data_IF_530728143736
#
_entry.id   IF_530728143736
#
_cell.length_a   1.000
_cell.length_b   1.000
_cell.length_c   1.000
_cell.angle_alpha   90.00
_cell.angle_beta   90.00
_cell.angle_gamma   90.00
#
_symmetry.space_group_name_H-M   'P 1'
#
loop_
_entity.id
_entity.type
_entity.pdbx_description
1 polymer ?
#
# COMPACT_ATOMS: atom_id res chain seq x y z
N UNK A 1 -8.54 62.58 -15.06
CA UNK A 1 -6.77 61.86 -14.87
C UNK A 1 -6.73 60.91 -13.98
N UNK A 2 -6.94 61.03 -12.60
CA UNK A 2 -7.05 60.11 -11.85
C UNK A 2 -7.50 58.99 -12.36
N UNK A 3 -8.85 58.70 -12.33
CA UNK A 3 -9.22 57.24 -12.53
C UNK A 3 -8.59 56.47 -14.10
N UNK A 4 -7.91 57.13 -14.81
CA UNK A 4 -7.50 56.46 -16.10
C UNK A 4 -6.09 56.08 -15.43
N UNK A 5 -5.52 56.34 -14.34
CA UNK A 5 -4.25 56.55 -13.97
C UNK A 5 -4.06 55.24 -13.17
N UNK A 6 -5.48 54.93 -12.48
CA UNK A 6 -5.47 53.68 -11.37
C UNK A 6 -6.02 52.45 -12.64
N UNK A 7 -6.54 52.75 -13.24
CA UNK A 7 -7.00 51.54 -14.13
C UNK A 7 -5.90 50.59 -15.20
N UNK A 8 -4.80 51.95 -15.63
CA UNK A 8 -3.63 51.44 -15.86
C UNK A 8 -3.02 50.90 -15.15
N UNK A 9 -2.34 51.03 -13.69
CA UNK A 9 -1.74 50.48 -13.22
C UNK A 9 -2.85 49.08 -12.54
N UNK A 10 -3.78 49.18 -12.17
CA UNK A 10 -4.51 48.14 -11.75
C UNK A 10 -4.38 46.97 -13.31
N UNK A 11 -4.56 47.08 -14.86
CA UNK A 11 -4.02 46.49 -15.59
C UNK A 11 -2.73 45.55 -15.59
N UNK A 12 -2.07 46.76 -15.35
CA UNK A 12 -0.40 46.59 -15.10
C UNK A 12 -0.07 45.55 -14.11
N UNK A 13 -0.50 45.41 -12.88
CA UNK A 13 -0.28 44.38 -11.63
C UNK A 13 -0.99 43.23 -12.49
N UNK A 14 -2.62 43.17 -12.85
CA UNK A 14 -3.17 42.05 -13.61
C UNK A 14 -2.33 41.18 -14.62
N UNK A 15 -1.44 42.10 -15.19
CA UNK A 15 -0.09 41.44 -16.22
C UNK A 15 0.41 40.61 -15.83
N UNK A 16 1.36 41.44 -14.55
CA UNK A 16 2.30 41.40 -13.64
C UNK A 16 2.18 40.12 -13.09
N UNK A 17 0.84 39.68 -12.45
CA UNK A 17 0.47 38.65 -11.52
C UNK A 17 0.08 37.18 -12.85
N UNK A 18 -0.56 37.57 -13.41
CA UNK A 18 -0.53 36.51 -15.17
C UNK A 18 0.35 36.11 -15.60
N UNK A 19 1.97 37.01 -15.83
CA UNK A 19 3.20 37.01 -16.26
C UNK A 19 3.93 35.62 -15.26
N UNK A 20 3.75 36.08 -13.86
CA UNK A 20 4.52 35.33 -12.92
C UNK A 20 4.03 33.93 -12.71
N UNK A 21 2.38 34.01 -12.52
CA UNK A 21 1.69 32.52 -12.86
C UNK A 21 2.06 32.01 -13.65
N UNK A 22 2.26 32.94 -15.22
CA UNK A 22 2.29 31.72 -16.58
C UNK A 22 3.83 31.60 -16.09
N UNK A 23 4.57 32.12 -15.67
CA UNK A 23 6.45 31.57 -15.73
C UNK A 23 6.18 30.65 -14.83
N UNK A 24 5.55 30.61 -13.77
CA UNK A 24 5.36 29.54 -12.27
C UNK A 24 4.97 28.04 -13.01
N UNK A 25 3.68 28.56 -13.84
CA UNK A 25 3.42 27.42 -14.45
C UNK A 25 4.48 26.42 -15.23
N UNK A 26 4.85 27.66 -16.22
CA UNK A 26 6.13 27.21 -17.53
C UNK A 26 7.14 26.59 -16.91
N UNK A 27 7.72 27.32 -15.44
CA UNK A 27 8.36 26.30 -14.99
C UNK A 27 8.51 25.06 -14.02
N UNK A 28 7.41 24.85 -13.49
CA UNK A 28 6.44 23.54 -12.94
C UNK A 28 6.63 22.81 -13.78
N UNK A 29 5.79 23.27 -15.08
CA UNK A 29 5.46 22.15 -16.23
C UNK A 29 6.61 21.53 -16.76
N UNK A 30 7.78 22.51 -17.42
CA UNK A 30 9.00 22.14 -17.11
C UNK A 30 10.25 21.38 -16.98
N UNK A 31 10.41 21.57 -15.41
CA UNK A 31 10.91 21.63 -14.77
C UNK A 31 10.17 20.92 -12.76
N UNK A 32 9.36 19.55 -13.31
CA UNK A 32 8.89 19.52 -11.95
C UNK A 32 9.73 18.92 -11.03
N UNK A 33 11.08 18.64 -10.87
CA UNK A 33 11.75 18.01 -10.13
C UNK A 33 12.48 19.07 -8.84
N UNK A 34 12.42 20.30 -9.71
CA UNK A 34 12.83 21.77 -9.10
C UNK A 34 12.13 22.14 -7.98
N UNK A 35 10.78 21.37 -7.78
CA UNK A 35 10.30 21.99 -6.28
C UNK A 35 10.51 20.86 -5.10
N UNK A 36 11.16 19.53 -5.74
CA UNK A 36 11.85 18.83 -4.67
C UNK A 36 12.65 18.93 -3.92
N UNK A 37 13.00 18.66 -2.91
CA UNK A 37 14.50 18.63 -2.71
C UNK A 37 15.71 18.10 -3.03
N UNK A 38 16.40 17.95 -4.33
CA UNK A 38 17.72 17.48 -4.50
C UNK A 38 18.66 17.22 -3.68
N UNK A 39 19.02 16.30 -3.95
CA UNK A 39 20.08 15.25 -3.06
C UNK A 39 21.59 16.16 -2.97
N UNK A 40 22.25 16.92 -1.96
CA UNK A 40 23.19 17.71 -2.07
C UNK A 40 24.39 16.99 -2.90
N UNK A 41 24.91 17.47 -3.82
CA UNK A 41 26.05 17.22 -4.92
C UNK A 41 27.38 17.39 -3.39
N UNK A 42 27.54 17.09 -2.45
CA UNK A 42 28.36 16.99 -1.38
C UNK A 42 28.58 14.90 -1.25
N UNK A 43 29.27 14.26 -2.60
CA UNK A 43 30.44 13.86 -2.40
C UNK A 43 30.98 13.36 -3.77
N UNK A 44 31.34 13.73 -4.42
CA UNK A 44 31.90 12.94 -5.46
C UNK A 44 33.44 12.44 -4.99
N UNK A 45 33.40 11.13 -4.68
CA UNK A 45 34.33 10.34 -3.79
C UNK A 45 33.99 8.93 -4.14
N UNK A 46 34.81 8.06 -5.28
CA UNK A 46 34.64 6.69 -5.37
C UNK A 46 34.99 5.98 -4.23
N UNK A 47 33.87 5.70 -3.36
CA UNK A 47 34.37 4.79 -2.42
C UNK A 47 34.10 3.16 -2.95
N UNK A 48 35.10 3.01 -2.39
CA UNK A 48 35.81 2.00 -2.67
C UNK A 48 35.21 0.42 -1.41
N UNK A 49 34.04 -0.01 -2.05
CA UNK A 49 33.60 -0.84 -0.61
C UNK A 49 34.84 -1.01 0.32
N UNK A 50 34.61 -0.94 1.58
CA UNK A 50 35.42 -2.22 2.51
C UNK A 50 34.51 -1.35 3.83
N UNK A 51 34.20 -2.62 4.67
CA UNK A 51 33.35 -2.40 6.26
C UNK A 51 31.56 -2.25 6.12
N UNK A 52 30.99 -3.32 6.70
CA UNK A 52 30.02 -3.46 6.97
C UNK A 52 29.21 -2.35 7.86
N UNK A 53 29.93 -1.21 8.45
CA UNK A 53 29.61 0.09 8.88
C UNK A 53 28.83 1.18 8.40
N UNK A 54 29.36 1.89 6.91
CA UNK A 54 28.68 2.77 5.93
C UNK A 54 26.94 2.49 5.45
N UNK A 55 26.09 2.67 6.35
CA UNK A 55 25.07 3.06 5.61
C UNK A 55 24.65 4.64 4.50
N UNK A 56 25.50 3.75 3.94
CA UNK A 56 25.96 5.27 2.65
C UNK A 56 24.45 5.59 2.09
N UNK A 57 23.76 6.37 2.10
CA UNK A 57 22.88 6.58 1.02
C UNK A 57 23.20 6.09 -0.23
N UNK A 58 22.42 5.82 -1.09
CA UNK A 58 23.09 5.63 -2.68
C UNK A 58 22.39 6.88 -3.39
N UNK A 59 23.27 7.46 -3.83
CA UNK A 59 23.26 9.33 -4.60
C UNK A 59 21.99 8.44 -5.98
N UNK A 60 20.84 9.34 -5.50
CA UNK A 60 20.06 8.98 -6.95
C UNK A 60 20.65 9.59 -8.02
N UNK A 61 20.36 9.44 -9.27
CA UNK A 61 20.43 9.95 -10.51
C UNK A 61 19.45 11.43 -10.02
N UNK A 62 20.21 12.69 -10.44
CA UNK A 62 19.18 14.05 -10.81
C UNK A 62 17.78 13.36 -11.57
N UNK A 63 16.56 14.21 -11.34
CA UNK A 63 15.62 14.08 -12.07
C UNK A 63 14.62 12.96 -11.52
N UNK A 64 15.26 12.06 -10.17
CA UNK A 64 14.20 11.08 -9.76
C UNK A 64 13.46 11.53 -8.39
N UNK A 65 12.87 10.93 -7.91
CA UNK A 65 12.02 11.16 -6.63
C UNK A 65 11.21 9.70 -6.46
N UNK A 66 11.61 9.60 -4.79
CA UNK A 66 10.55 8.48 -4.23
C UNK A 66 9.83 9.02 -3.61
N UNK A 67 8.50 8.11 -3.60
CA UNK A 67 7.24 8.86 -2.93
C UNK A 67 6.69 7.56 -2.00
N UNK A 68 6.56 7.44 -0.95
CA UNK A 68 5.90 6.41 0.18
C UNK A 68 4.67 6.38 0.04
N UNK A 69 3.33 5.55 -0.61
CA UNK A 69 2.50 5.54 -0.38
C UNK A 69 2.08 4.67 0.66
N UNK A 70 1.37 4.82 1.93
CA UNK A 70 1.19 4.07 3.29
C UNK A 70 -0.30 4.29 3.41
N UNK A 71 -0.70 3.10 3.29
CA UNK A 71 -2.51 2.50 4.07
C UNK A 71 -2.19 2.65 5.27
N UNK A 72 -2.68 3.30 6.37
CA UNK A 72 -3.09 3.05 8.22
C UNK A 72 -4.10 2.23 8.08
N UNK A 73 -3.97 0.90 9.05
CA UNK A 73 -5.49 0.73 9.43
C UNK A 73 -5.95 1.32 11.13
N UNK A 74 -5.96 2.59 11.15
CA UNK A 74 -6.89 2.88 12.11
C UNK A 74 -7.70 2.48 12.67
N UNK A 75 -7.76 1.61 13.56
CA UNK A 75 -8.98 0.81 14.34
C UNK A 75 -8.98 1.64 15.54
N UNK A 76 -10.40 2.15 15.58
CA UNK A 76 -11.07 3.41 16.69
C UNK A 76 -10.97 2.02 18.32
N UNK A 77 -11.22 0.80 17.85
CA UNK A 77 -11.43 0.15 18.81
C UNK A 77 -9.93 -0.64 19.28
N UNK A 78 -8.81 -0.32 18.34
CA UNK A 78 -7.91 -1.25 19.36
C UNK A 78 -7.24 0.32 20.06
N UNK A 79 -7.54 1.50 19.75
CA UNK A 79 -7.06 2.82 20.44
C UNK A 79 -7.42 2.54 21.84
N UNK A 80 -8.66 2.20 21.72
CA UNK A 80 -9.47 1.63 23.97
C UNK A 80 -8.81 0.29 24.38
N UNK A 81 -7.99 -0.54 23.98
CA UNK A 81 -7.44 -1.83 24.28
C UNK A 81 -5.96 -1.94 23.77
N UNK A 82 -4.93 -1.15 23.22
CA UNK A 82 -4.05 -1.34 22.53
C UNK A 82 -3.01 0.16 22.09
N UNK A 83 -3.88 1.34 23.08
CA UNK A 83 -3.26 2.43 22.71
C UNK A 83 -2.87 2.50 21.26
N UNK A 84 -2.11 3.77 20.86
CA UNK A 84 -1.53 4.20 19.26
C UNK A 84 -0.76 3.17 18.54
N UNK A 85 -1.35 1.73 18.18
CA UNK A 85 -0.88 0.65 17.62
C UNK A 85 -1.36 0.56 16.50
N UNK A 86 -0.76 0.97 15.60
CA UNK A 86 -1.12 1.02 14.23
C UNK A 86 -0.08 0.87 13.62
N UNK A 87 -0.47 -0.42 12.33
CA UNK A 87 0.28 -1.19 11.64
C UNK A 87 -0.21 -0.34 9.75
N UNK A 88 0.80 -0.70 9.04
CA UNK A 88 1.25 -0.36 7.36
C UNK A 88 0.48 -1.25 6.80
N UNK A 89 -0.95 -1.19 6.40
CA UNK A 89 -1.62 -1.91 5.74
C UNK A 89 -1.50 -2.37 4.71
N UNK A 90 -1.11 -1.51 3.68
CA UNK A 90 -0.53 -1.30 2.12
C UNK A 90 1.09 -0.14 2.42
N UNK A 91 1.64 -0.80 1.78
CA UNK A 91 3.21 -0.23 1.86
C UNK A 91 3.20 -0.13 0.13
N UNK A 92 3.40 1.31 -0.72
CA UNK A 92 3.46 1.23 -2.07
C UNK A 92 4.93 2.18 -2.45
N UNK A 93 5.52 2.20 -3.00
CA UNK A 93 6.80 3.17 -3.36
C UNK A 93 6.79 3.49 -4.41
N UNK A 94 6.21 4.76 -4.81
CA UNK A 94 6.16 5.28 -6.46
C UNK A 94 7.46 6.58 -6.97
N UNK A 95 8.65 5.09 -7.55
CA UNK A 95 9.80 5.79 -8.16
C UNK A 95 9.30 6.90 -9.84
N UNK A 96 9.83 7.77 -9.21
CA UNK A 96 9.17 9.18 -10.77
C UNK A 96 10.64 9.33 -10.59
N UNK A 97 10.32 9.44 -12.34
CA UNK A 97 11.62 9.75 -13.01
C UNK A 97 11.22 11.05 -14.06
N UNK A 98 11.55 12.05 -13.83
CA UNK A 98 10.65 13.32 -14.67
C UNK A 98 11.58 13.52 -15.61
N UNK A 99 12.50 13.29 -16.46
CA UNK A 99 13.31 13.12 -17.67
C UNK A 99 12.78 12.23 -18.24
N UNK A 100 12.82 11.11 -17.74
CA UNK A 100 12.36 9.66 -18.45
C UNK A 100 11.14 9.67 -18.68
N UNK A 101 9.84 10.54 -18.40
CA UNK A 101 8.98 10.52 -17.88
C UNK A 101 7.92 9.44 -17.73
N UNK A 102 8.69 8.51 -16.37
CA UNK A 102 8.55 7.24 -16.01
C UNK A 102 8.04 7.15 -14.78
N UNK A 103 6.87 6.11 -14.13
CA UNK A 103 6.61 5.81 -12.99
C UNK A 103 6.50 4.47 -12.51
N UNK A 104 7.33 3.58 -11.54
CA UNK A 104 7.25 2.82 -11.46
C UNK A 104 6.98 2.41 -9.74
N UNK A 105 5.82 2.09 -9.83
CA UNK A 105 5.07 1.50 -8.63
C UNK A 105 5.37 0.36 -7.72
N UNK A 106 6.46 0.03 -6.68
CA UNK A 106 6.67 -0.74 -5.91
C UNK A 106 5.62 -1.21 -4.95
N UNK A 107 5.27 -2.18 -5.13
CA UNK A 107 4.45 -2.31 -3.69
C UNK A 107 5.21 -3.77 -3.01
N UNK A 108 5.22 -3.32 -1.47
CA UNK A 108 6.03 -4.21 -0.85
C UNK A 108 5.22 -4.84 0.34
N UNK A 109 4.73 -6.35 0.27
CA UNK A 109 3.92 -6.77 1.20
C UNK A 109 4.29 -6.20 2.54
N UNK A 110 3.27 -6.27 3.23
CA UNK A 110 3.27 -5.36 4.77
C UNK A 110 3.66 -6.57 6.02
N UNK A 111 4.21 -7.99 4.94
CA UNK A 111 4.60 -8.89 5.89
C UNK A 111 5.78 -9.56 5.99
N UNK A 112 6.69 -8.47 4.94
CA UNK A 112 7.83 -8.30 4.75
C UNK A 112 9.20 -8.85 5.53
N UNK A 113 9.60 -9.73 6.15
CA UNK A 113 10.49 -9.92 7.13
C UNK A 113 11.66 -9.41 6.72
N UNK A 114 12.56 -7.75 7.29
CA UNK A 114 13.22 -7.13 7.10
C UNK A 114 13.86 -6.49 8.43
N UNK A 115 15.09 -5.56 8.59
CA UNK A 115 15.31 -5.86 9.52
C UNK A 115 15.23 -3.88 9.43
N UNK A 116 14.26 -3.95 10.80
CA UNK A 116 13.89 -2.71 11.00
C UNK A 116 14.82 -1.38 10.97
N UNK A 117 14.63 -0.28 10.32
CA UNK A 117 16.10 1.10 10.88
C UNK A 117 16.03 0.95 12.29
N UNK A 118 17.21 1.49 12.61
CA UNK A 118 17.56 1.78 13.72
C UNK A 118 17.95 0.59 14.60
N UNK A 119 17.32 -0.61 14.38
CA UNK A 119 17.13 -2.09 15.33
C UNK A 119 18.03 -2.81 14.89
N UNK A 120 18.36 -4.06 15.44
CA UNK A 120 19.56 -4.69 15.47
C UNK A 120 18.39 -6.07 15.07
N UNK A 121 17.40 -6.44 14.91
CA UNK A 121 17.15 -7.36 15.19
C UNK A 121 15.36 -7.06 13.71
N UNK A 122 15.11 -7.61 13.22
CA UNK A 122 13.72 -8.40 12.13
C UNK A 122 12.68 -8.24 12.10
N UNK A 123 11.89 -7.96 11.79
CA UNK A 123 10.49 -7.98 11.62
C UNK A 123 9.46 -8.04 10.61
N UNK A 124 8.05 -8.15 10.74
CA UNK A 124 7.60 -7.62 9.91
C UNK A 124 7.71 -5.92 9.49
N UNK A 125 7.71 -5.76 7.87
CA UNK A 125 7.99 -3.94 8.03
C UNK A 125 6.71 -3.09 8.27
N UNK A 126 6.05 -3.94 8.51
CA UNK A 126 4.57 -2.86 8.93
C UNK A 126 4.57 -2.81 10.10
N UNK A 127 5.30 -3.53 11.03
CA UNK A 127 5.65 -2.53 12.75
C UNK A 127 6.54 -1.50 12.92
N UNK A 128 7.43 -1.28 11.43
CA UNK A 128 8.30 -0.02 11.53
C UNK A 128 8.05 0.98 12.52
N UNK A 129 6.71 1.14 11.79
CA UNK A 129 5.86 2.83 12.63
C UNK A 129 6.08 2.38 14.18
N UNK A 130 5.81 1.32 14.09
CA UNK A 130 5.51 1.26 15.83
C UNK A 130 7.33 1.29 16.48
N UNK A 131 7.97 0.23 15.76
CA UNK A 131 9.36 0.36 16.58
C UNK A 131 9.74 1.58 16.19
N UNK A 132 9.50 2.78 16.05
CA UNK A 132 10.13 3.94 15.50
C UNK A 132 8.89 4.91 16.54
N UNK A 133 8.45 4.40 17.44
CA UNK A 133 7.94 5.30 18.69
C UNK A 133 6.33 5.81 18.21
N UNK A 134 5.74 5.23 16.80
CA UNK A 134 4.26 5.78 16.82
C UNK A 134 4.63 7.30 16.08
N UNK A 135 3.02 7.89 16.39
CA UNK A 135 2.89 9.58 16.23
C UNK A 135 3.89 10.53 16.80
N UNK A 136 4.04 9.99 18.34
CA UNK A 136 4.56 11.02 19.48
C UNK A 136 6.56 10.83 18.67
N UNK A 137 6.93 9.56 18.49
CA UNK A 137 8.16 9.43 17.72
C UNK A 137 8.73 9.76 16.31
N UNK A 138 9.83 8.95 16.16
CA UNK A 138 10.22 9.01 14.87
C UNK A 138 9.74 7.66 13.42
N UNK A 139 8.20 7.51 14.24
CA UNK A 139 7.77 6.52 13.40
C UNK A 139 7.58 6.65 11.76
N UNK A 140 7.60 7.21 11.36
CA UNK A 140 7.38 7.43 9.59
C UNK A 140 8.76 7.61 9.54
N UNK A 141 9.83 8.51 10.12
CA UNK A 141 10.97 8.39 9.45
C UNK A 141 11.29 6.85 9.65
N UNK A 142 11.55 6.22 10.61
CA UNK A 142 11.87 4.52 10.93
C UNK A 142 11.02 3.94 9.91
N UNK A 143 9.93 4.41 9.54
CA UNK A 143 9.45 3.65 8.10
C UNK A 143 9.91 3.55 6.97
N UNK A 144 10.53 5.15 6.63
CA UNK A 144 10.87 5.28 5.81
C UNK A 144 12.46 4.81 5.35
N UNK A 145 13.17 4.94 6.02
CA UNK A 145 14.40 4.22 6.34
C UNK A 145 14.39 2.67 6.22
N UNK A 146 13.51 1.93 6.82
CA UNK A 146 13.41 0.59 6.34
C UNK A 146 12.76 0.44 5.09
N UNK A 147 11.88 1.04 4.30
CA UNK A 147 11.95 1.13 3.28
C UNK A 147 13.16 1.53 2.24
N UNK A 148 13.56 2.30 2.58
CA UNK A 148 14.83 2.65 1.53
C UNK A 148 16.16 1.57 2.36
N UNK A 149 15.97 1.04 2.94
CA UNK A 149 17.05 -0.38 3.27
C UNK A 149 16.65 -1.31 2.12
N UNK A 150 15.44 -1.55 2.59
CA UNK A 150 14.83 -2.84 1.43
C UNK A 150 15.02 -2.33 0.22
N UNK A 151 14.83 -1.20 -0.11
CA UNK A 151 15.13 -0.62 -1.26
C UNK A 151 16.88 -0.40 -1.73
N UNK A 152 17.86 -0.90 -1.20
CA UNK A 152 19.22 -0.83 -1.44
C UNK A 152 19.32 0.71 -1.06
N UNK A 153 19.11 0.89 0.00
CA UNK A 153 19.66 2.24 0.45
C UNK A 153 19.10 3.45 -0.31
N UNK A 154 17.63 3.50 -1.48
CA UNK A 154 17.28 4.07 -2.37
C UNK A 154 16.76 4.88 -1.66
N UNK A 155 17.25 6.77 -1.45
CA UNK A 155 16.32 7.52 -0.88
C UNK A 155 15.15 7.88 -0.38
N UNK A 156 14.16 7.67 0.28
CA UNK A 156 12.75 7.33 0.32
C UNK A 156 12.04 8.74 1.68
N UNK A 157 12.18 10.17 0.38
CA UNK A 157 12.18 11.15 0.97
C UNK A 157 10.78 11.97 1.23
N UNK A 158 9.88 11.10 0.60
CA UNK A 158 8.75 11.79 1.14
C UNK A 158 7.83 10.74 0.59
N UNK A 159 6.35 10.96 1.58
CA UNK A 159 5.03 10.44 2.04
C UNK A 159 4.17 10.44 1.74
N UNK A 160 2.75 9.65 1.55
CA UNK A 160 1.43 10.03 1.80
C UNK A 160 0.94 9.04 2.60
N UNK A 161 0.71 9.29 4.10
CA UNK A 161 -0.06 8.14 4.70
C UNK A 161 -1.61 8.64 5.04
N UNK A 162 -2.24 7.84 5.13
CA UNK A 162 -4.12 7.92 5.05
C UNK A 162 -4.70 6.94 5.83
N UNK A 163 -5.84 6.70 6.58
CA UNK A 163 -6.25 5.98 6.69
C UNK A 163 -7.75 5.48 5.97
N UNK A 164 -8.13 4.18 5.61
CA UNK A 164 -9.15 3.82 4.86
C UNK A 164 -9.93 4.86 4.73
N UNK A 165 -10.86 5.40 5.46
CA UNK A 165 -11.86 6.93 5.76
C UNK A 165 -11.75 7.85 4.55
N UNK A 166 -10.26 8.18 4.96
CA UNK A 166 -9.72 9.43 4.04
C UNK A 166 -9.64 8.51 2.51
N UNK A 167 -9.57 7.68 2.03
CA UNK A 167 -9.49 7.22 1.04
C UNK A 167 -10.72 6.86 0.39
N UNK A 168 -12.04 6.58 1.35
CA UNK A 168 -13.08 6.24 0.62
C UNK A 168 -13.52 7.88 0.14
N UNK A 169 -13.24 8.98 1.13
CA UNK A 169 -13.89 10.00 0.99
C UNK A 169 -13.05 11.16 -0.14
N UNK A 170 -11.65 11.28 -0.34
CA UNK A 170 -10.87 11.10 -1.41
C UNK A 170 -11.41 10.34 -2.47
N UNK A 171 -12.01 9.24 -3.10
CA UNK A 171 -12.83 8.88 -4.31
C UNK A 171 -13.87 9.69 -4.52
N UNK A 172 -14.66 9.52 -3.36
CA UNK A 172 -16.00 10.18 -3.61
C UNK A 172 -15.73 11.61 -4.16
N UNK A 173 -14.44 12.51 -3.65
CA UNK A 173 -14.22 13.94 -3.81
C UNK A 173 -14.02 14.18 -5.00
N UNK A 174 -13.28 12.67 -5.61
CA UNK A 174 -12.68 13.11 -7.03
C UNK A 174 -14.01 12.83 -8.45
N UNK A 175 -15.25 11.81 -7.57
CA UNK A 175 -16.14 11.92 -8.27
C UNK A 175 -16.45 10.13 -8.60
N UNK A 176 -15.89 9.46 -7.95
CA UNK A 176 -15.51 8.18 -8.32
C UNK A 176 -14.42 7.68 -8.72
N UNK A 177 -14.51 5.83 -9.33
CA UNK A 177 -13.62 5.98 -10.06
C UNK A 177 -14.99 4.67 -11.22
N UNK A 178 -14.31 5.27 -12.59
CA UNK A 178 -15.13 4.12 -13.71
C UNK A 178 -13.93 2.54 -13.66
N UNK A 179 -14.78 1.33 -13.09
CA UNK A 179 -13.34 0.44 -13.35
C UNK A 179 -14.41 -0.89 -13.88
N UNK A 180 -13.83 -1.98 -14.47
CA UNK A 180 -14.25 -3.23 -14.67
C UNK A 180 -13.87 -4.36 -13.26
N UNK A 181 -15.07 -4.49 -12.75
CA UNK A 181 -14.99 -5.25 -11.25
C UNK A 181 -14.59 -6.83 -11.91
N UNK A 182 -13.32 -7.54 -11.89
CA UNK A 182 -13.19 -8.67 -12.10
C UNK A 182 -14.47 -9.86 -11.77
N UNK A 183 -14.93 -9.74 -10.42
CA UNK A 183 -15.41 -10.35 -9.94
C UNK A 183 -16.73 -9.92 -8.92
N UNK A 184 -17.40 -10.72 -8.17
CA UNK A 184 -18.83 -10.25 -7.23
C UNK A 184 -17.45 -10.23 -5.69
N UNK A 185 -17.66 -9.22 -5.34
CA UNK A 185 -17.19 -9.06 -3.83
C UNK A 185 -17.87 -9.32 -2.89
N UNK A 186 -17.71 -10.28 -1.78
CA UNK A 186 -18.75 -10.86 -0.31
C UNK A 186 -18.21 -10.42 0.60
N UNK A 187 -18.49 -9.68 1.94
CA UNK A 187 -18.47 -9.96 3.28
C UNK A 187 -17.96 -11.44 4.11
N UNK A 188 -17.46 -11.51 4.74
CA UNK A 188 -16.99 -12.56 5.90
C UNK A 188 -18.51 -13.50 5.76
N UNK A 189 -19.74 -12.75 5.72
CA UNK A 189 -21.03 -13.83 6.06
C UNK A 189 -21.76 -13.71 4.41
N UNK A 190 -20.75 -14.41 3.46
CA UNK A 190 -21.17 -14.43 1.97
C UNK A 190 -22.19 -13.37 1.58
N UNK A 191 -22.48 -11.86 2.24
CA UNK A 191 -23.53 -11.09 1.83
C UNK A 191 -22.42 -10.22 0.37
N UNK A 192 -23.24 -9.97 -0.41
CA UNK A 192 -23.14 -9.19 -1.82
C UNK A 192 -22.61 -7.68 -1.43
N UNK A 193 -21.08 -7.25 -1.81
CA UNK A 193 -20.91 -5.93 -1.59
C UNK A 193 -21.12 -5.41 -2.34
N UNK A 194 -20.30 -5.83 -3.29
CA UNK A 194 -19.57 -5.02 -4.86
C UNK A 194 -20.11 -6.38 -6.33
N UNK A 195 -20.87 -6.10 -6.91
CA UNK A 195 -21.08 -6.89 -8.17
C UNK A 195 -20.01 -6.62 -8.95
N UNK A 196 -19.66 -8.12 -9.97
CA UNK A 196 -18.60 -7.89 -11.20
C UNK A 196 -19.68 -7.03 -12.29
N UNK A 197 -18.27 -6.82 -13.12
CA UNK A 197 -18.82 -5.79 -14.71
C UNK A 197 -18.30 -4.38 -14.41
N UNK A 198 -18.39 -3.65 -15.64
CA UNK A 198 -17.66 -2.54 -15.75
C UNK A 198 -18.86 -1.42 -14.78
N UNK A 199 -18.87 -0.24 -14.09
CA UNK A 199 -19.13 0.33 -13.30
C UNK A 199 -18.97 1.66 -12.54
N UNK A 200 -19.37 2.29 -11.93
CA UNK A 200 -18.97 3.57 -11.71
C UNK A 200 -18.79 2.77 -9.77
N UNK A 201 -17.54 3.24 -9.06
CA UNK A 201 -17.06 3.03 -7.96
C UNK A 201 -17.07 4.32 -7.33
N UNK A 202 -18.24 4.34 -6.30
CA UNK A 202 -18.09 5.35 -4.75
C UNK A 202 -16.58 4.87 -3.88
N UNK A 203 -16.23 5.74 -3.17
CA UNK A 203 -15.31 5.23 -2.18
C UNK A 203 -15.36 4.28 -1.29
N UNK A 204 -16.86 3.87 -1.25
CA UNK A 204 -16.52 3.23 -0.01
C UNK A 204 -17.18 1.37 -1.07
N UNK A 205 -17.56 1.46 -2.00
CA UNK A 205 -17.69 0.26 -3.42
C UNK A 205 -16.17 -0.15 -3.68
N UNK A 206 -15.21 0.79 -4.06
CA UNK A 206 -13.83 1.40 -4.24
C UNK A 206 -13.03 0.35 -3.35
N UNK A 207 -13.33 1.13 -1.90
CA UNK A 207 -12.62 0.33 -0.53
C UNK A 207 -12.79 -1.44 -0.33
N UNK A 208 -13.84 -1.67 -0.78
CA UNK A 208 -14.42 -3.28 -0.97
C UNK A 208 -13.79 -3.61 -1.88
N UNK A 209 -13.61 -3.12 -3.09
CA UNK A 209 -12.71 -3.77 -4.33
C UNK A 209 -11.36 -4.29 -3.51
N UNK A 210 -10.72 -3.13 -2.88
CA UNK A 210 -9.10 -3.19 -2.50
C UNK A 210 -9.06 -4.41 -1.41
N UNK A 211 -9.95 -4.14 -0.76
CA UNK A 211 -9.71 -4.79 0.34
C UNK A 211 -10.09 -6.42 0.60
N UNK A 212 -10.64 -6.69 -0.70
CA UNK A 212 -11.54 -8.22 -1.07
C UNK A 212 -9.94 -9.03 -1.27
N UNK A 213 -9.76 -10.27 -0.09
CA UNK A 213 -8.88 -11.41 -0.10
C UNK A 213 -9.51 -13.15 -0.37
N UNK A 214 -10.42 -13.07 0.20
CA UNK A 214 -11.38 -14.12 0.06
C UNK A 214 -12.06 -14.62 -1.14
N UNK A 215 -12.06 -13.48 -2.60
CA UNK A 215 -12.28 -14.56 -3.86
C UNK A 215 -10.87 -14.85 -4.38
N UNK A 216 -10.41 -15.12 -4.46
CA UNK A 216 -8.88 -15.39 -5.46
C UNK A 216 -8.02 -16.22 -4.64
N UNK A 217 -7.52 -17.24 -5.16
CA UNK A 217 -6.74 -18.38 -4.42
C UNK A 217 -5.22 -17.69 -4.32
N UNK A 218 -4.89 -16.66 -4.70
CA UNK A 218 -3.31 -15.83 -4.47
C UNK A 218 -3.40 -14.80 -3.39
N UNK A 219 -3.92 -15.33 -2.58
CA UNK A 219 -4.56 -14.44 -1.20
C UNK A 219 -3.87 -12.83 -1.85
N UNK A 220 -3.14 -12.32 -0.83
CA UNK A 220 -2.17 -11.00 -0.59
C UNK A 220 -1.53 -10.61 -1.79
N UNK A 221 -1.01 -11.46 -3.02
CA UNK A 221 -0.33 -11.59 -4.17
C UNK A 221 -1.44 -10.66 -4.86
N UNK A 222 -3.12 -11.37 -4.83
CA UNK A 222 -3.95 -11.09 -6.14
C UNK A 222 -5.11 -9.18 -5.74
N UNK A 223 -4.36 -9.36 -4.39
CA UNK A 223 -5.19 -7.83 -3.64
C UNK A 223 -4.20 -6.74 -3.97
N UNK A 224 -2.81 -7.13 -3.93
CA UNK A 224 -1.72 -6.28 -4.81
C UNK A 224 -1.81 -6.05 -5.86
N UNK A 225 -2.09 -6.87 -6.73
CA UNK A 225 -2.42 -6.65 -8.50
C UNK A 225 -3.78 -5.60 -8.61
N UNK A 226 -4.86 -6.05 -7.85
CA UNK A 226 -6.06 -5.22 -7.88
C UNK A 226 -5.93 -3.84 -7.41
N UNK A 227 -5.44 -3.33 -6.40
CA UNK A 227 -4.85 -2.21 -5.95
C UNK A 227 -3.97 -1.71 -7.07
N UNK A 228 -3.13 -2.21 -7.79
CA UNK A 228 -2.38 -1.62 -8.56
C UNK A 228 -3.53 -1.23 -9.85
N UNK A 229 -4.29 -2.32 -10.38
CA UNK A 229 -4.79 -1.71 -11.74
C UNK A 229 -5.60 -0.74 -11.03
N UNK A 230 -6.87 -0.68 -10.02
CA UNK A 230 -7.10 0.00 -10.37
C UNK A 230 -7.19 1.89 -9.86
N UNK A 231 -6.03 1.54 -8.85
CA UNK A 231 -4.80 2.74 -8.99
C UNK A 231 -4.66 3.63 -10.37
N UNK A 232 -4.47 2.87 -11.28
CA UNK A 232 -4.47 2.82 -12.46
C UNK A 232 -5.53 3.55 -13.42
N UNK A 233 -7.00 3.08 -13.00
CA UNK A 233 -7.65 3.64 -13.06
C UNK A 233 -8.32 4.95 -12.66
N UNK A 234 -8.15 4.97 -11.68
CA UNK A 234 -8.24 6.20 -10.93
C UNK A 234 -7.54 7.27 -11.71
N UNK A 235 -5.98 6.94 -11.72
CA UNK A 235 -4.72 7.78 -12.05
C UNK A 235 -5.47 8.48 -13.67
N UNK A 236 -5.89 7.02 -14.31
CA UNK A 236 -6.26 7.68 -15.79
C UNK A 236 -7.32 9.10 -15.62
N UNK A 237 -8.37 8.65 -14.73
CA UNK A 237 -9.80 9.96 -14.79
C UNK A 237 -9.24 10.89 -14.06
N UNK A 238 -7.83 10.93 -13.18
CA UNK A 238 -7.49 11.96 -12.56
C UNK A 238 -6.79 12.91 -13.74
N UNK A 239 -6.25 12.34 -14.82
CA UNK A 239 -5.51 13.37 -15.58
C UNK A 239 -6.39 14.02 -16.48
N UNK A 240 -8.38 14.34 -16.12
CA UNK A 240 -8.85 14.93 -17.06
C UNK A 240 -8.44 16.42 -16.92
N UNK A 241 -8.35 17.17 -17.28
CA UNK A 241 -8.53 18.89 -17.33
C UNK A 241 -9.35 19.39 -16.14
N UNK A 242 -10.47 18.67 -15.74
CA UNK A 242 -11.44 19.62 -14.98
C UNK A 242 -11.12 19.13 -13.95
N UNK A 243 -10.53 17.63 -13.42
CA UNK A 243 -10.02 17.12 -11.98
C UNK A 243 -8.58 17.84 -11.72
N UNK A 244 -7.94 18.80 -12.78
CA UNK A 244 -6.78 18.77 -12.33
C UNK A 244 -6.91 20.59 -11.84
N UNK A 245 -8.16 21.38 -12.46
CA UNK A 245 -8.69 22.58 -12.06
C UNK A 245 -8.95 22.61 -10.64
N UNK A 246 -9.65 21.09 -9.58
CA UNK A 246 -9.69 21.34 -8.72
C UNK A 246 -9.20 20.60 -7.31
N UNK A 247 -7.61 20.36 -8.04
CA UNK A 247 -6.51 20.18 -7.41
C UNK A 247 -6.46 21.07 -5.72
N UNK A 248 -6.43 21.87 -6.36
CA UNK A 248 -6.62 23.48 -5.18
C UNK A 248 -7.79 22.79 -3.60
N UNK A 249 -8.76 22.57 -4.26
CA UNK A 249 -10.34 22.30 -3.39
C UNK A 249 -9.84 20.99 -2.54
N UNK A 250 -9.59 19.92 -3.71
CA UNK A 250 -9.32 18.62 -2.96
C UNK A 250 -8.14 18.66 -2.02
N UNK A 251 -7.17 19.36 -2.29
CA UNK A 251 -6.18 19.52 -1.07
C UNK A 251 -6.31 19.88 -0.11
N UNK A 252 -6.87 21.15 -0.40
CA UNK A 252 -7.04 21.58 1.27
C UNK A 252 -8.16 21.23 1.95
N UNK A 253 -9.18 20.19 1.59
CA UNK A 253 -10.34 19.63 2.29
C UNK A 253 -9.67 18.00 2.97
N UNK A 254 -7.99 17.73 2.29
CA UNK A 254 -7.77 16.41 2.84
C UNK A 254 -6.41 16.30 3.62
N UNK A 255 -5.47 17.33 3.62
CA UNK A 255 -4.48 17.93 3.64
C UNK A 255 -3.93 17.94 5.37
N UNK A 256 -5.26 18.14 6.09
CA UNK A 256 -5.44 18.26 7.45
C UNK A 256 -6.13 16.48 8.13
N UNK A 257 -6.14 15.48 7.16
CA UNK A 257 -6.72 14.37 7.39
C UNK A 257 -5.54 13.28 6.73
N UNK A 258 -4.84 13.67 6.19
CA UNK A 258 -3.36 12.32 5.86
C UNK A 258 -2.14 13.29 6.41
N UNK A 259 -0.98 12.28 6.53
CA UNK A 259 -0.22 12.41 7.25
C UNK A 259 1.21 12.63 5.44
N UNK A 260 1.73 14.40 5.31
CA UNK A 260 2.56 13.98 4.46
C UNK A 260 3.76 15.04 4.86
N UNK A 261 4.55 14.72 4.18
CA UNK A 261 5.34 16.16 3.58
C UNK A 261 5.69 16.55 2.52
N UNK A 262 4.71 16.62 1.93
CA UNK A 262 4.97 17.31 0.44
C UNK A 262 3.71 18.70 0.49
N UNK A 263 4.36 19.55 0.05
CA UNK A 263 3.80 20.84 0.00
C UNK A 263 2.84 20.88 -1.46
N UNK A 264 1.84 21.56 -1.31
CA UNK A 264 0.93 22.30 -2.38
C UNK A 264 1.42 22.44 -3.77
N UNK A 265 2.67 22.95 -3.65
CA UNK A 265 3.71 23.27 -4.91
C UNK A 265 4.42 21.58 -5.34
N UNK A 266 5.18 21.20 -4.52
CA UNK A 266 5.13 19.76 -4.97
C UNK A 266 3.82 18.84 -5.86
N UNK A 267 2.59 18.64 -4.68
CA UNK A 267 1.48 17.67 -5.13
C UNK A 267 1.06 18.58 -6.43
N UNK A 268 1.10 19.75 -6.67
CA UNK A 268 0.84 20.73 -7.99
C UNK A 268 1.87 20.12 -9.07
N UNK A 269 3.40 20.45 -8.77
CA UNK A 269 4.19 19.62 -10.00
C UNK A 269 3.50 18.24 -10.45
N UNK A 270 3.47 17.18 -9.23
CA UNK A 270 3.25 15.72 -9.48
C UNK A 270 2.39 15.67 -10.16
N UNK A 271 1.17 16.51 -9.83
CA UNK A 271 -0.57 16.28 -10.79
C UNK A 271 -0.18 17.16 -12.70
N UNK A 272 0.41 17.69 -12.40
CA UNK A 272 0.77 18.63 -13.91
C UNK A 272 1.62 17.21 -14.85
N UNK A 273 2.94 16.62 -13.72
CA UNK A 273 3.70 15.36 -14.73
C UNK A 273 2.71 14.17 -15.23
N UNK A 274 1.63 14.04 -13.95
CA UNK A 274 0.84 13.13 -14.07
C UNK A 274 -0.13 12.87 -15.32
N UNK A 275 -0.93 14.44 -15.44
CA UNK A 275 -1.68 14.85 -16.78
C UNK A 275 -0.75 14.73 -18.05
N UNK A 276 0.05 14.91 -17.83
CA UNK A 276 0.99 14.48 -19.57
C UNK A 276 1.83 13.22 -19.87
N UNK A 277 1.74 12.80 -18.74
CA UNK A 277 2.42 10.99 -18.58
C UNK A 277 1.61 10.00 -19.08
N UNK A 278 2.44 9.27 -20.12
CA UNK A 278 1.70 8.08 -21.26
C UNK A 278 1.87 7.00 -19.76
N UNK A 279 0.63 6.01 -20.10
CA UNK A 279 0.01 5.18 -19.05
C UNK A 279 1.43 4.05 -19.60
N UNK A 280 1.59 3.72 -20.28
CA UNK A 280 2.19 2.72 -20.80
C UNK A 280 4.04 2.79 -20.09
N UNK A 281 4.12 4.10 -19.53
CA UNK A 281 5.30 3.96 -18.25
C UNK A 281 4.81 4.35 -17.06
N UNK A 282 3.99 4.01 -16.94
CA UNK A 282 3.57 3.56 -15.58
C UNK A 282 3.61 1.95 -15.25
N UNK A 283 4.99 1.19 -14.62
CA UNK A 283 4.98 0.08 -14.63
C UNK A 283 4.72 -0.31 -13.37
N UNK A 284 4.14 -1.53 -12.73
CA UNK A 284 4.12 -2.26 -11.18
C UNK A 284 5.19 -3.26 -11.24
N UNK A 285 5.44 -2.98 -9.58
CA UNK A 285 6.09 -4.29 -9.41
C UNK A 285 5.82 -4.84 -7.73
N UNK A 286 6.18 -6.06 -7.88
CA UNK A 286 5.88 -6.47 -6.35
C UNK A 286 7.10 -6.93 -6.14
N UNK A 287 7.36 -6.58 -5.00
CA UNK A 287 8.65 -6.97 -4.34
C UNK A 287 8.72 -8.47 -4.48
N UNK A 288 10.13 -9.28 -4.98
CA UNK A 288 10.04 -10.09 -5.13
C UNK A 288 9.87 -11.25 -3.96
N UNK A 289 9.89 -12.37 -4.39
CA UNK A 289 9.79 -12.99 -2.66
C UNK A 289 8.67 -14.11 -2.85
N UNK A 290 8.48 -14.91 -1.44
CA UNK A 290 7.40 -16.09 -1.71
C UNK A 290 7.24 -16.01 0.06
N UNK A 291 5.90 -16.58 0.48
CA UNK A 291 5.45 -17.09 1.93
C UNK A 291 6.75 -18.18 2.70
N UNK A 292 6.87 -17.67 3.64
CA UNK A 292 7.49 -17.46 4.70
C UNK A 292 7.21 -18.02 5.98
N UNK A 293 7.18 -19.29 6.52
CA UNK A 293 6.19 -19.42 7.75
C UNK A 293 7.48 -20.01 8.90
N UNK A 294 7.51 -18.80 10.17
CA UNK A 294 8.51 -19.03 11.11
C UNK A 294 7.73 -19.80 12.66
N UNK A 295 7.54 -20.70 12.88
CA UNK A 295 6.40 -21.07 14.31
C UNK A 295 5.10 -20.59 13.82
N UNK A 296 4.87 -20.91 12.85
CA UNK A 296 3.20 -20.59 12.45
C UNK A 296 2.96 -19.38 12.41
N UNK A 297 3.93 -18.58 12.13
CA UNK A 297 3.54 -17.23 11.95
C UNK A 297 3.97 -16.92 10.51
N UNK A 298 3.43 -16.45 9.65
CA UNK A 298 3.81 -16.15 8.21
C UNK A 298 4.25 -14.76 8.10
N UNK A 299 5.13 -14.93 7.09
CA UNK A 299 6.36 -13.77 6.56
C UNK A 299 6.33 -13.75 5.16
N UNK A 300 6.50 -12.75 4.47
CA UNK A 300 6.91 -12.79 3.27
C UNK A 300 8.42 -12.44 3.22
N UNK A 301 9.38 -13.58 2.86
CA UNK A 301 10.91 -13.65 2.82
C UNK A 301 11.36 -13.05 1.09
N UNK A 302 11.94 -12.24 1.27
CA UNK A 302 12.42 -11.07 0.11
C UNK A 302 13.35 -12.58 -0.64
N UNK A 303 13.00 -12.37 -2.33
CA UNK A 303 13.95 -13.28 -2.89
C UNK A 303 15.38 -11.90 -3.13
N UNK A 304 16.70 -12.28 -2.65
CA UNK A 304 17.51 -11.30 -2.86
C UNK A 304 18.10 -10.88 -4.33
N UNK A 305 18.05 -12.20 -4.80
CA UNK A 305 18.43 -11.97 -6.30
C UNK A 305 17.62 -11.94 -7.14
N UNK A 306 16.34 -11.86 -7.00
CA UNK A 306 14.97 -11.25 -7.77
C UNK A 306 15.21 -9.74 -7.35
N UNK A 307 14.99 -9.39 -6.40
CA UNK A 307 15.23 -7.90 -5.37
C UNK A 307 16.21 -6.85 -6.13
N UNK A 308 17.69 -7.45 -6.28
CA UNK A 308 18.65 -6.48 -6.28
C UNK A 308 18.71 -6.38 -8.40
N UNK A 309 17.81 -7.85 -8.98
CA UNK A 309 17.75 -7.52 -10.72
C UNK A 309 16.35 -6.37 -10.79
N UNK A 310 15.38 -6.31 -10.04
CA UNK A 310 14.26 -5.51 -9.77
C UNK A 310 14.98 -4.09 -9.58
N UNK A 311 15.54 -3.67 -8.21
CA UNK A 311 16.28 -2.77 -8.42
C UNK A 311 17.21 -1.56 -9.14
N UNK A 312 17.77 -2.91 -10.21
CA UNK A 312 18.94 -2.39 -11.34
C UNK A 312 17.77 -2.17 -12.59
N UNK A 313 16.65 -2.79 -12.51
CA UNK A 313 15.85 -2.20 -13.40
C UNK A 313 14.71 -1.23 -13.22
N UNK A 314 14.02 -0.65 -12.52
CA UNK A 314 13.59 0.30 -11.91
C UNK A 314 14.59 1.46 -11.25
N UNK A 315 15.37 1.36 -10.98
CA UNK A 315 16.47 3.06 -10.27
C UNK A 315 17.94 2.72 -10.81
N UNK A 316 18.57 2.02 -11.83
CA UNK A 316 19.50 1.68 -12.82
C UNK A 316 20.83 1.51 -11.88
N UNK A 317 20.68 1.25 -10.61
CA UNK A 317 22.02 0.67 -9.54
C UNK A 317 22.28 -0.62 -9.74
N UNK A 318 22.96 -0.48 -8.64
CA UNK A 318 23.71 -1.89 -8.93
C UNK A 318 24.12 -2.27 -7.32
N UNK A 319 23.23 -3.42 -6.70
CA UNK A 319 23.07 -3.85 -5.53
C UNK A 319 23.80 -4.93 -5.35
N UNK A 320 24.56 -5.26 -4.29
CA UNK A 320 24.86 -6.96 -3.95
C UNK A 320 23.68 -7.85 -3.75
N UNK A 321 23.39 -8.44 -3.69
CA UNK A 321 22.45 -9.27 -2.77
C UNK A 321 22.67 -10.11 -1.33
N UNK A 322 22.05 -9.56 -0.75
CA UNK A 322 22.79 -9.94 1.15
C UNK A 322 21.82 -11.54 0.80
N UNK A 323 22.50 -12.66 0.92
CA UNK A 323 22.22 -13.54 0.96
C UNK A 323 22.02 -13.74 2.49
N UNK A 324 22.41 -13.45 3.14
CA UNK A 324 21.63 -13.82 5.16
C UNK A 324 20.33 -13.48 5.01
N UNK A 325 19.68 -12.89 4.02
CA UNK A 325 18.52 -11.79 4.38
C UNK A 325 17.42 -13.21 3.39
N UNK A 326 17.92 -14.08 2.67
CA UNK A 326 17.82 -14.41 1.53
C UNK A 326 16.50 -15.07 1.66
N UNK A 327 15.30 -15.43 1.05
CA UNK A 327 14.18 -16.43 1.84
C UNK A 327 14.42 -17.54 1.81
N UNK A 328 15.61 -18.27 1.08
CA UNK A 328 15.92 -20.05 0.91
C UNK A 328 17.10 -20.37 1.71
N UNK A 329 17.36 -19.17 2.20
CA UNK A 329 18.53 -19.16 3.39
C UNK A 329 18.05 -19.23 4.48
N UNK A 330 17.20 -18.56 4.79
CA UNK A 330 16.76 -18.34 6.57
C UNK A 330 15.17 -19.65 6.37
N UNK A 331 14.86 -20.31 5.11
CA UNK A 331 13.89 -21.15 4.92
C UNK A 331 15.07 -22.15 5.00
N UNK A 332 15.85 -22.51 5.13
CA UNK A 332 16.81 -23.86 5.46
C UNK A 332 17.32 -23.79 7.08
N UNK A 333 18.07 -22.47 6.97
CA UNK A 333 18.33 -22.48 8.68
C UNK A 333 17.12 -22.33 9.54
N UNK A 334 15.77 -21.94 9.05
CA UNK A 334 14.85 -22.30 10.22
C UNK A 334 14.52 -23.95 10.53
N UNK A 335 14.36 -24.54 9.32
CA UNK A 335 14.28 -26.29 8.96
C UNK A 335 15.14 -27.10 9.88
N UNK A 336 16.37 -26.57 9.61
CA UNK A 336 17.34 -27.21 10.18
C UNK A 336 17.56 -27.17 11.71
N UNK A 337 17.02 -26.00 12.37
CA UNK A 337 16.78 -25.49 13.91
C UNK A 337 15.40 -26.29 14.74
N UNK A 338 14.86 -26.55 13.91
CA UNK A 338 13.14 -27.30 14.13
C UNK A 338 13.64 -29.05 13.66
N UNK A 339 14.60 -29.17 13.05
CA UNK A 339 15.23 -31.00 13.24
C UNK A 339 15.65 -30.99 14.23
N UNK A 340 16.85 -30.20 14.78
CA UNK A 340 17.68 -30.33 15.98
C UNK A 340 16.98 -30.01 16.97
N UNK A 341 16.09 -29.50 17.30
CA UNK A 341 15.10 -29.54 18.46
C UNK A 341 14.34 -30.56 18.58
N UNK A 342 13.59 -31.29 17.55
CA UNK A 342 13.13 -32.27 17.66
C UNK A 342 13.92 -33.82 18.07
N UNK A 343 15.25 -33.73 17.25
CA UNK A 343 16.29 -35.01 17.42
C UNK A 343 16.91 -34.76 19.07
N UNK A 344 16.83 -33.68 19.40
CA UNK A 344 17.69 -33.46 20.65
C UNK A 344 16.05 -33.69 22.12
N UNK A 345 15.28 -33.75 20.94
CA UNK A 345 13.83 -33.92 22.18
C UNK A 345 13.40 -35.50 21.93
N UNK A 346 14.06 -35.89 20.89
CA UNK A 346 13.90 -37.52 20.72
C UNK A 346 14.98 -37.99 21.62
N UNK A 347 16.51 -37.76 21.83
CA UNK A 347 17.35 -38.34 22.17
C UNK A 347 16.80 -38.25 23.66
N UNK A 348 16.48 -37.19 24.46
CA UNK A 348 15.88 -36.79 25.70
C UNK A 348 14.70 -37.80 26.36
N UNK A 349 14.00 -38.50 25.67
CA UNK A 349 13.05 -39.31 26.05
C UNK A 349 13.56 -40.70 25.73
N UNK A 350 14.63 -40.70 24.86
CA UNK A 350 15.03 -42.45 24.89
C UNK A 350 16.58 -43.01 26.08
N UNK A 351 16.52 -41.58 27.24
CA UNK A 351 17.06 -41.86 28.30
C UNK A 351 16.39 -42.64 29.47
N UNK A 352 15.01 -42.56 29.61
CA UNK A 352 14.13 -43.08 30.65
C UNK A 352 13.25 -44.39 30.68
N UNK A 353 13.98 -45.19 30.39
CA UNK A 353 13.33 -46.72 29.90
C UNK A 353 14.26 -48.08 30.86
N UNK A 354 14.91 -47.50 31.73
CA UNK A 354 15.39 -48.61 33.11
C UNK A 354 15.50 -48.13 34.00
N UNK A 355 14.45 -48.08 34.65
CA UNK A 355 14.14 -48.63 36.35
C UNK A 355 12.63 -49.35 36.68
N UNK A 356 12.97 -50.32 36.38
CA UNK A 356 11.40 -51.50 36.98
C UNK A 356 11.74 -52.40 38.17
N UNK A 357 11.85 -51.81 39.92
CA UNK A 357 11.71 -52.52 40.43
C UNK A 357 10.27 -53.53 40.37
N UNK A 358 10.50 -54.86 40.97
CA UNK A 358 9.46 -55.73 41.07
C UNK A 358 9.33 -55.73 42.53
N UNK A 359 7.44 -56.61 43.16
CA UNK A 359 7.54 -56.65 44.28
C UNK A 359 8.32 -56.75 45.50
N UNK A 360 8.03 -56.95 46.46
CA UNK A 360 7.00 -57.75 47.65
C UNK A 360 6.61 -57.31 48.55
N UNK A 361 5.48 -58.62 49.22
CA UNK A 361 4.60 -58.60 50.09
C UNK A 361 4.69 -57.53 51.73
N UNK A 362 3.33 -57.54 51.97
CA UNK A 362 2.46 -56.75 53.17
C UNK A 362 3.32 -57.51 55.03
N UNK A 363 3.10 -57.03 55.81
CA UNK A 363 1.81 -57.36 56.88
C UNK A 363 2.10 -56.25 57.61
N UNK A 364 0.39 -55.44 57.84
CA UNK A 364 0.04 -55.65 59.26
C UNK A 364 0.82 -55.06 60.70
N UNK A 365 0.42 -54.01 61.56
CA UNK A 365 -0.98 -53.56 61.84
C UNK A 365 -0.58 -52.83 62.95
N UNK A 366 -1.39 -51.45 63.36
CA UNK A 366 -1.75 -50.60 64.50
C UNK A 366 -2.03 -49.26 64.08
N UNK A 367 -3.31 -49.14 65.03
CA UNK A 367 -4.21 -47.85 64.67
C UNK A 367 -3.71 -46.71 66.23
N UNK A 368 -3.35 -45.39 65.57
CA UNK A 368 -4.23 -44.09 67.00
C UNK A 368 -4.76 -43.45 66.19
N UNK A 369 -5.37 -42.22 66.52
CA UNK A 369 -6.77 -41.54 66.12
C UNK A 369 -5.89 -40.08 65.94
N UNK A 370 -7.13 -39.11 64.83
CA UNK A 370 -7.24 -37.98 64.82
C UNK A 370 -6.58 -36.52 65.83
N UNK A 371 -6.92 -35.50 65.26
CA UNK A 371 -7.74 -34.96 64.40
C UNK A 371 -6.67 -33.18 63.65
N UNK A 372 -7.22 -33.17 62.65
CA UNK A 372 -7.36 -31.65 62.05
C UNK A 372 -6.64 -31.03 61.67
N UNK A 373 -6.67 -30.83 60.08
CA UNK A 373 -7.53 -29.55 59.28
C UNK A 373 -7.14 -29.35 57.92
N UNK A 374 -7.84 -29.34 57.23
CA UNK A 374 -8.25 -28.86 55.69
C UNK A 374 -7.33 -28.69 54.99
N UNK A 375 -7.56 -29.23 53.64
CA UNK A 375 -6.91 -29.09 52.11
C UNK A 375 -7.55 -27.84 51.13
N UNK A 376 -6.93 -27.25 50.56
CA UNK A 376 -7.76 -27.30 49.37
C UNK A 376 -7.32 -27.72 48.37
N UNK A 377 -8.36 -28.01 47.33
CA UNK A 377 -8.39 -28.69 46.05
C UNK A 377 -8.37 -27.98 44.81
N UNK A 378 -7.75 -28.97 43.48
CA UNK A 378 -7.60 -28.08 42.59
C UNK A 378 -8.58 -28.02 41.53
N UNK A 379 -8.40 -26.30 40.76
CA UNK A 379 -8.94 -25.77 40.06
C UNK A 379 -8.76 -26.05 38.60
N UNK A 380 -9.15 -26.69 37.76
CA UNK A 380 -9.26 -26.82 36.24
C UNK A 380 -9.74 -25.42 35.46
N UNK A 381 -9.63 -24.88 34.45
CA UNK A 381 -9.95 -24.06 33.33
C UNK A 381 -11.06 -23.68 33.42
N UNK A 382 -11.72 -22.98 33.84
CA UNK A 382 -13.41 -22.35 33.45
C UNK A 382 -13.47 -22.43 31.73
N UNK A 383 -14.85 -23.01 31.82
CA UNK A 383 -15.91 -23.02 30.89
C UNK A 383 -16.30 -21.41 30.34
N UNK A 384 -16.27 -20.94 28.91
CA UNK A 384 -16.92 -20.25 28.54
C UNK A 384 -18.44 -20.18 28.58
N UNK A 385 -19.38 -19.04 28.81
CA UNK A 385 -20.00 -18.67 28.93
C UNK A 385 -20.91 -18.68 27.61
N UNK A 386 -22.23 -18.92 27.19
CA UNK A 386 -22.75 -18.49 25.88
C UNK A 386 -23.04 -17.41 25.38
N UNK A 387 -23.01 -16.91 24.31
CA UNK A 387 -23.32 -15.62 23.57
C UNK A 387 -24.75 -15.66 23.79
N UNK A 388 -25.81 -14.86 23.99
CA UNK A 388 -27.00 -14.65 24.12
C UNK A 388 -26.97 -13.19 22.61
N UNK A 389 -28.27 -14.02 21.45
CA UNK A 389 -28.05 -13.15 20.53
C UNK A 389 -29.18 -12.07 21.00
N UNK A 390 -28.97 -11.10 20.40
CA UNK A 390 -30.19 -9.96 20.40
C UNK A 390 -31.27 -10.20 19.66
N UNK A 391 -32.74 -10.33 19.49
CA UNK A 391 -33.65 -10.18 19.06
C UNK A 391 -34.02 -9.19 17.93
N UNK A 392 -34.40 -9.59 17.03
CA UNK A 392 -35.22 -8.87 15.57
C UNK A 392 -36.29 -7.69 16.31
N UNK A 393 -36.11 -6.18 16.35
CA UNK A 393 -37.08 -5.72 16.04
C UNK A 393 -37.24 -5.30 14.83
N UNK A 394 -38.41 -6.14 13.99
CA UNK A 394 -39.07 -5.57 12.61
C UNK A 394 -39.52 -3.94 12.78
N UNK A 395 -38.89 -3.20 12.33
CA UNK A 395 -39.79 -2.06 11.95
C UNK A 395 -39.56 -1.81 10.54
N UNK A 396 -40.45 -2.00 9.86
CA UNK A 396 -40.77 -1.74 8.28
C UNK A 396 -40.93 -0.26 8.06
N UNK A 397 -39.74 0.51 7.06
CA UNK A 397 -39.97 1.48 6.32
C UNK A 397 -39.95 1.57 5.13
N UNK A 398 -40.99 1.03 4.59
CA UNK A 398 -41.27 1.15 3.14
C UNK A 398 -40.33 2.09 2.31
N UNK A 399 -39.49 2.17 1.61
CA UNK A 399 -39.23 3.06 0.49
C UNK A 399 -39.90 3.21 -0.70
N UNK A 400 -39.94 3.85 -1.52
CA UNK A 400 -41.01 4.09 -2.53
C UNK A 400 -40.27 3.20 -3.61
N UNK A 401 -41.03 2.89 -4.43
CA UNK A 401 -40.31 1.97 -5.84
C UNK A 401 -39.58 3.21 -6.73
N UNK A 402 -38.44 2.95 -6.76
CA UNK A 402 -37.59 3.28 -7.69
C UNK A 402 -38.17 3.70 -9.86
N UNK A 403 -38.61 4.38 -10.20
CA UNK A 403 -39.18 4.74 -11.17
C UNK A 403 -37.86 4.32 -12.36
N UNK A 404 -37.95 2.95 -13.18
CA UNK A 404 -36.99 3.17 -14.20
C UNK A 404 -37.48 4.23 -15.34
N UNK A 405 -36.57 4.76 -16.15
CA UNK A 405 -36.87 5.65 -17.45
C UNK A 405 -37.33 4.89 -18.72
N UNK A 406 -38.17 4.85 -19.11
CA UNK A 406 -38.91 4.87 -20.21
C UNK A 406 -37.72 4.85 -21.18
N UNK A 407 -38.04 3.94 -22.29
CA UNK A 407 -36.97 5.19 -23.67
C UNK A 407 -37.81 6.02 -24.64
N UNK A 408 -37.34 7.32 -24.37
CA UNK A 408 -38.06 8.34 -25.12
C UNK A 408 -38.12 7.68 -26.58
N UNK A 409 -39.23 7.39 -27.09
CA UNK A 409 -39.43 7.45 -28.77
C UNK A 409 -39.24 8.87 -29.39
N UNK A 410 -38.14 8.83 -30.18
CA UNK A 410 -38.33 10.61 -30.91
C UNK A 410 -37.14 10.17 -31.65
N UNK A 411 -37.57 10.00 -33.22
CA UNK A 411 -36.96 11.22 -34.55
C UNK A 411 -36.11 10.32 -35.35
N UNK A 412 -36.62 8.94 -35.98
CA UNK A 412 -36.06 8.42 -37.51
C UNK A 412 -35.67 9.41 -38.09
N UNK A 413 -34.56 9.95 -38.45
CA UNK A 413 -33.99 10.95 -39.44
C UNK A 413 -32.99 10.42 -40.07
N UNK A 414 -33.89 9.68 -41.38
CA UNK A 414 -33.45 8.86 -42.60
C UNK A 414 -31.94 9.93 -43.35
N UNK A 415 -31.09 9.41 -43.10
CA UNK A 415 -29.26 9.45 -43.77
C UNK A 415 -29.91 8.97 -45.51
N UNK A 416 -29.78 10.07 -46.55
CA UNK A 416 -29.75 9.23 -47.88
C UNK A 416 -28.85 9.02 -48.29
N UNK A 417 -29.32 7.95 -49.54
CA UNK A 417 -28.83 6.85 -50.07
C UNK A 417 -27.29 8.02 -51.26
N UNK A 418 -26.24 7.28 -51.03
CA UNK A 418 -25.16 7.77 -52.17
C UNK A 418 -25.27 6.56 -53.11
N UNK A 419 -25.46 6.87 -53.93
CA UNK A 419 -25.09 6.07 -55.74
C UNK A 419 -23.84 6.16 -55.88
N UNK A 420 -23.06 5.48 -56.33
CA UNK A 420 -21.65 5.23 -57.04
C UNK A 420 -21.79 5.58 -58.28
N UNK A 421 -21.02 6.75 -58.40
CA UNK A 421 -20.22 7.44 -60.13
C UNK A 421 -19.83 6.42 -60.42
N UNK A 422 -19.75 6.57 -61.98
CA UNK A 422 -18.85 5.68 -62.86
C UNK A 422 -18.10 6.72 -63.53
N UNK A 423 -16.64 6.38 -63.11
CA UNK A 423 -15.57 7.59 -63.93
C UNK A 423 -15.81 6.68 -65.90
N UNK A 424 -15.78 7.49 -66.69
CA UNK A 424 -15.73 7.80 -67.67
C UNK A 424 -14.37 7.93 -68.36
N UNK A 425 -13.96 7.29 -68.60
CA UNK A 425 -12.49 7.32 -68.89
C UNK A 425 -12.60 7.89 -70.63
N UNK A 426 -11.57 8.89 -70.67
CA UNK A 426 -11.21 9.42 -72.29
C UNK A 426 -10.61 8.94 -72.86
N UNK A 427 -10.92 8.31 -74.26
CA UNK A 427 -9.56 8.29 -75.54
C UNK A 427 -10.76 8.74 -76.78
N UNK A 428 -10.05 9.80 -77.21
CA UNK A 428 -10.37 9.05 -79.09
C UNK A 428 -9.58 9.90 -79.33
N UNK A 429 -8.17 10.11 -80.66
CA UNK A 429 -7.95 10.72 -81.19
C UNK A 429 -8.68 10.81 -82.72
N UNK A 430 -8.69 11.75 -83.40
CA UNK A 430 -8.56 11.94 -84.71
C UNK A 430 -9.82 13.02 -85.13
#
# INVERSE_FOLDING_TARGET
>A
MKKKIIISTITIVILLIGGMAAGFYYEIKNNPQNVFEQPSNQSSGIVKARNEQNDGTVQMPTGKINIALLGLDKNAGRIEEYGDSFRTDTIMVFAIDFDAKKIDVISIPRDSYVKIAGKTYMDKINSAFLHGGGFDGDGFNTTLNTISSVLGNVPVNYYVAMDMDVVISLVDAIGGVYYDVEKDVRDGNGRLLLKAGYQKLNGKAFLYYVRDRHSTPGGDIDRVKRQQKILMALFDQMKSLKQLANLPDIYNSFKDKMYTNLNITQVAALAMFASDLDLNNVNTHLMPGDYLDMNGISYWGIDENKRVAMLKQVFGIDVEPNMRYDIYVIKNQYQSTIKENNDSNESSNASDDSDKPSKPSKPSSGQDESPGMQQPSDEGPAKEPPVEQPQSNDNEVEEPPVEQPQPNNNGVEELPDEQPQSDDAQSESN
#
